data_IF_841841431058
#
_entry.id   IF_841841431058
#
_cell.length_a   1.000
_cell.length_b   1.000
_cell.length_c   1.000
_cell.angle_alpha   90.00
_cell.angle_beta   90.00
_cell.angle_gamma   90.00
#
_symmetry.space_group_name_H-M   'P 1'
#
loop_
_entity.id
_entity.type
_entity.pdbx_description
1 polymer ?
#
# COMPACT_ATOMS: atom_id res chain seq x y z
N UNK A 1 -67.77 -43.63 68.39
CA UNK A 1 -67.08 -43.46 67.79
C UNK A 1 -67.06 -43.95 66.58
N UNK A 2 -66.62 -43.02 65.65
CA UNK A 2 -65.99 -43.19 64.33
C UNK A 2 -67.02 -44.39 63.25
N UNK A 3 -66.88 -44.09 61.68
CA UNK A 3 -67.10 -42.92 60.92
C UNK A 3 -67.47 -43.51 59.57
N UNK A 4 -68.18 -43.13 59.24
CA UNK A 4 -68.38 -42.18 57.64
C UNK A 4 -67.74 -42.98 56.60
N UNK A 5 -67.97 -43.57 55.32
CA UNK A 5 -67.83 -43.31 53.84
C UNK A 5 -66.24 -43.15 53.22
N UNK A 6 -66.78 -43.61 52.14
CA UNK A 6 -67.01 -43.68 50.69
C UNK A 6 -66.42 -44.32 49.25
N UNK A 7 -67.08 -44.49 48.58
CA UNK A 7 -66.71 -44.57 47.35
C UNK A 7 -66.06 -43.38 46.40
N UNK A 8 -64.81 -43.61 46.18
CA UNK A 8 -64.24 -42.84 44.86
C UNK A 8 -64.48 -42.85 43.75
N UNK A 9 -65.21 -41.82 43.17
CA UNK A 9 -65.58 -42.36 41.62
C UNK A 9 -64.34 -41.36 41.26
N UNK A 10 -64.09 -41.53 39.98
CA UNK A 10 -62.68 -40.95 39.40
C UNK A 10 -63.67 -39.93 38.42
N UNK A 11 -64.05 -39.10 38.54
CA UNK A 11 -64.36 -38.47 36.80
C UNK A 11 -62.95 -37.86 36.02
N UNK A 12 -63.22 -38.04 34.86
CA UNK A 12 -62.21 -37.16 33.93
C UNK A 12 -62.64 -35.97 34.23
N UNK A 13 -61.42 -35.29 34.32
CA UNK A 13 -60.92 -33.80 34.53
C UNK A 13 -60.53 -33.35 32.26
N UNK A 14 -61.58 -33.12 31.75
CA UNK A 14 -61.03 -32.26 30.68
C UNK A 14 -60.87 -31.23 30.70
N UNK A 15 -59.45 -30.64 30.98
CA UNK A 15 -58.67 -29.41 31.37
C UNK A 15 -59.22 -28.77 29.67
N UNK A 16 -59.95 -27.85 29.72
CA UNK A 16 -60.19 -26.46 28.31
C UNK A 16 -59.63 -25.30 28.91
N UNK A 17 -58.25 -25.56 27.72
CA UNK A 17 -57.41 -24.16 27.58
C UNK A 17 -57.64 -23.38 26.88
N UNK A 18 -58.26 -22.29 27.43
CA UNK A 18 -58.71 -21.04 26.82
C UNK A 18 -57.20 -20.44 26.72
N UNK A 19 -56.33 -20.64 25.28
CA UNK A 19 -55.83 -19.44 25.20
C UNK A 19 -55.55 -17.63 24.97
N UNK A 20 -55.24 -17.36 26.26
CA UNK A 20 -55.84 -15.77 25.75
C UNK A 20 -54.83 -14.85 24.42
N UNK A 21 -55.50 -14.58 23.55
CA UNK A 21 -55.18 -14.08 22.80
C UNK A 21 -54.57 -12.94 23.05
N UNK A 22 -53.24 -12.52 23.70
CA UNK A 22 -52.52 -11.02 23.07
C UNK A 22 -52.00 -10.66 22.21
N UNK A 23 -53.02 -9.64 21.76
CA UNK A 23 -52.38 -8.64 21.39
C UNK A 23 -51.58 -8.77 19.99
N UNK A 24 -52.25 -8.49 19.27
CA UNK A 24 -50.90 -8.59 17.23
C UNK A 24 -50.48 -7.56 17.68
N UNK A 25 -49.50 -7.28 17.39
CA UNK A 25 -48.55 -6.03 16.97
C UNK A 25 -48.24 -6.81 15.80
N UNK A 26 -47.72 -6.27 14.19
CA UNK A 26 -47.50 -7.20 13.17
C UNK A 26 -45.70 -6.75 13.19
N UNK A 27 -44.94 -7.87 12.64
CA UNK A 27 -43.57 -7.87 13.00
C UNK A 27 -42.87 -6.70 12.21
N UNK A 28 -43.26 -6.70 11.25
CA UNK A 28 -42.97 -5.48 10.22
C UNK A 28 -42.00 -4.15 11.03
N UNK A 29 -42.77 -3.31 12.11
CA UNK A 29 -42.65 -2.40 12.38
C UNK A 29 -41.20 -2.15 13.39
N UNK A 30 -40.32 -3.31 13.64
CA UNK A 30 -39.48 -3.40 14.40
C UNK A 30 -38.34 -3.20 14.29
N UNK A 31 -38.30 -3.45 12.90
CA UNK A 31 -37.04 -3.68 11.83
C UNK A 31 -36.69 -2.23 11.42
N UNK A 32 -37.59 -1.25 11.03
CA UNK A 32 -37.74 0.17 10.62
C UNK A 32 -36.44 0.74 11.51
N UNK A 33 -37.22 0.78 12.75
CA UNK A 33 -36.52 1.79 13.72
C UNK A 33 -34.76 1.34 14.40
N UNK A 34 -34.74 0.09 14.16
CA UNK A 34 -32.99 -0.20 14.27
C UNK A 34 -32.32 0.12 12.79
N UNK A 35 -33.00 -0.53 11.51
CA UNK A 35 -32.05 -0.18 10.48
C UNK A 35 -32.37 1.55 10.48
N UNK A 36 -33.06 2.58 10.55
CA UNK A 36 -32.82 4.01 10.52
C UNK A 36 -32.30 4.72 11.76
N UNK A 37 -31.80 3.96 12.91
CA UNK A 37 -31.02 4.31 13.70
C UNK A 37 -29.44 3.99 13.23
N UNK A 38 -29.11 2.78 12.68
CA UNK A 38 -28.01 2.77 12.23
C UNK A 38 -27.59 3.42 11.21
N UNK A 39 -28.47 3.53 10.09
CA UNK A 39 -28.15 4.67 8.85
C UNK A 39 -27.34 6.20 9.34
N UNK A 40 -28.71 6.56 10.39
CA UNK A 40 -28.23 7.79 10.45
C UNK A 40 -26.87 7.88 11.19
N UNK A 41 -26.91 6.86 12.35
CA UNK A 41 -25.16 7.27 13.47
C UNK A 41 -24.27 6.52 12.04
N UNK A 42 -24.31 6.15 10.78
CA UNK A 42 -23.13 5.92 9.93
C UNK A 42 -23.14 7.27 9.29
N UNK A 43 -24.03 7.79 9.03
CA UNK A 43 -24.28 9.19 8.17
C UNK A 43 -23.61 10.22 8.82
N UNK A 44 -23.89 10.14 10.39
CA UNK A 44 -23.24 11.60 11.62
C UNK A 44 -21.62 11.05 11.38
N UNK A 45 -21.44 10.14 11.31
CA UNK A 45 -20.05 9.46 11.54
C UNK A 45 -19.12 10.16 10.14
N UNK A 46 -19.79 9.46 9.18
CA UNK A 46 -19.40 9.96 8.11
C UNK A 46 -18.90 11.72 7.81
N UNK A 47 -20.07 12.32 8.00
CA UNK A 47 -19.83 13.81 8.30
C UNK A 47 -18.85 14.08 9.15
N UNK A 48 -18.73 13.52 10.30
CA UNK A 48 -17.76 14.10 11.55
C UNK A 48 -16.06 13.76 10.65
N UNK A 49 -15.84 12.57 10.64
CA UNK A 49 -14.66 12.05 9.35
C UNK A 49 -14.48 13.26 8.28
N UNK A 50 -15.34 13.51 7.82
CA UNK A 50 -15.26 14.71 6.51
C UNK A 50 -14.64 16.26 7.16
N UNK A 51 -14.98 16.11 8.11
CA UNK A 51 -14.32 17.55 8.97
C UNK A 51 -13.16 17.97 9.55
N UNK A 52 -12.20 16.38 9.54
CA UNK A 52 -11.04 16.23 10.28
C UNK A 52 -10.02 17.00 9.22
N UNK A 53 -10.26 17.41 7.74
CA UNK A 53 -9.02 17.41 7.22
C UNK A 53 -8.35 19.13 7.02
N UNK A 54 -9.05 19.42 7.61
CA UNK A 54 -7.84 21.68 7.72
C UNK A 54 -6.97 21.29 8.95
N UNK A 55 -5.73 20.95 8.87
CA UNK A 55 -4.69 21.26 9.39
C UNK A 55 -3.53 20.79 9.20
N UNK A 56 -2.27 21.22 7.44
CA UNK A 56 -1.37 20.98 6.91
C UNK A 56 -0.89 22.08 6.30
N UNK A 57 0.37 22.94 6.93
CA UNK A 57 0.42 23.91 5.76
C UNK A 57 0.99 23.38 4.21
N UNK A 58 0.30 24.42 3.71
CA UNK A 58 -0.18 24.31 1.98
C UNK A 58 0.99 24.13 1.06
N UNK A 59 1.53 22.48 1.75
CA UNK A 59 2.53 22.17 0.32
C UNK A 59 1.85 22.37 -1.02
N UNK A 60 2.08 23.10 -2.10
CA UNK A 60 1.79 22.64 -3.24
C UNK A 60 2.11 21.78 -3.61
N UNK A 61 1.04 20.47 -3.60
CA UNK A 61 1.24 19.42 -3.59
C UNK A 61 1.65 18.93 -5.23
N UNK A 62 0.78 20.01 -6.33
CA UNK A 62 1.14 19.96 -7.97
C UNK A 62 2.57 20.53 -7.81
N UNK A 63 2.96 21.25 -7.59
CA UNK A 63 4.59 21.58 -7.68
C UNK A 63 5.53 20.84 -6.76
N UNK A 64 4.97 20.17 -5.73
CA UNK A 64 5.70 18.75 -5.25
C UNK A 64 6.08 17.98 -6.24
N UNK A 65 4.88 17.62 -6.87
CA UNK A 65 5.07 15.80 -7.57
C UNK A 65 5.86 16.41 -8.93
N UNK A 66 5.27 17.65 -9.39
CA UNK A 66 6.33 18.40 -10.77
C UNK A 66 7.88 18.01 -10.50
N UNK A 67 7.88 18.28 -8.93
CA UNK A 67 9.74 18.51 -8.64
C UNK A 67 10.02 17.24 -8.69
N UNK A 68 9.50 16.56 -8.32
CA UNK A 68 9.94 15.03 -7.59
C UNK A 68 10.03 14.43 -9.47
N UNK A 69 9.14 14.79 -10.21
CA UNK A 69 9.21 13.96 -11.35
C UNK A 69 10.58 14.29 -12.01
N UNK A 70 10.64 15.29 -12.16
CA UNK A 70 11.94 16.55 -12.70
C UNK A 70 13.37 15.35 -12.53
N UNK A 71 13.21 15.62 -10.56
CA UNK A 71 14.36 15.21 -10.08
C UNK A 71 14.94 14.13 -10.37
N UNK A 72 13.69 12.97 -10.00
CA UNK A 72 13.91 11.85 -10.58
C UNK A 72 14.57 11.22 -11.69
N UNK A 73 13.97 12.04 -12.91
CA UNK A 73 14.71 11.99 -14.35
C UNK A 73 16.45 12.24 -14.20
N UNK A 74 16.35 13.16 -13.84
CA UNK A 74 17.74 14.10 -14.38
C UNK A 74 18.18 14.45 -12.96
N UNK A 75 18.38 14.53 -11.52
CA UNK A 75 19.56 14.65 -10.67
C UNK A 75 19.34 13.42 -9.80
N UNK A 76 18.54 12.37 -9.66
CA UNK A 76 18.59 11.25 -8.31
C UNK A 76 19.73 10.62 -8.81
N UNK A 77 20.58 10.15 -9.81
CA UNK A 77 21.50 9.67 -9.98
C UNK A 77 22.85 10.35 -9.34
N UNK A 78 23.22 11.41 -8.99
CA UNK A 78 24.12 12.38 -8.34
C UNK A 78 23.62 12.88 -7.51
N UNK A 79 22.40 13.75 -6.98
CA UNK A 79 22.12 14.11 -5.59
C UNK A 79 20.78 13.36 -5.25
N UNK A 80 20.77 13.54 -3.99
CA UNK A 80 19.36 13.08 -2.90
C UNK A 80 18.95 14.76 -2.31
N UNK A 81 17.78 14.41 -1.88
CA UNK A 81 17.05 15.80 -1.18
C UNK A 81 17.89 16.12 0.05
N UNK A 82 18.08 15.20 0.91
CA UNK A 82 18.23 15.33 2.65
C UNK A 82 20.31 14.70 3.09
N UNK A 83 20.83 14.03 2.18
CA UNK A 83 22.24 13.28 2.09
C UNK A 83 22.85 13.87 0.72
N UNK A 84 24.16 14.01 1.24
CA UNK A 84 25.43 14.02 0.20
C UNK A 84 25.66 12.64 -0.31
N UNK A 85 26.08 12.71 -1.86
CA UNK A 85 25.95 11.54 -2.66
C UNK A 85 27.53 12.36 -3.52
N UNK A 86 26.84 11.82 -4.82
CA UNK A 86 28.13 12.72 -5.88
C UNK A 86 28.03 13.55 -5.94
N UNK A 87 27.05 14.72 -5.43
CA UNK A 87 27.10 16.03 -5.56
C UNK A 87 26.14 16.37 -3.56
N UNK A 88 26.20 17.43 -3.54
CA UNK A 88 25.69 17.91 -2.04
C UNK A 88 24.67 17.67 -2.21
N UNK A 89 23.54 17.47 -0.64
CA UNK A 89 22.24 17.46 -0.70
C UNK A 89 21.72 18.39 -1.26
N UNK A 90 20.30 18.64 -1.78
CA UNK A 90 20.05 19.66 -2.26
C UNK A 90 19.13 20.92 -1.74
N UNK A 91 18.50 20.17 -0.51
CA UNK A 91 17.60 20.73 0.35
C UNK A 91 18.33 21.54 0.80
N UNK A 92 17.93 23.11 1.19
CA UNK A 92 17.95 24.06 1.68
C UNK A 92 19.48 24.55 0.27
N UNK A 93 19.46 24.33 -1.04
CA UNK A 93 20.48 24.80 -2.04
C UNK A 93 20.45 26.28 -2.08
N UNK A 94 18.83 26.84 -2.56
CA UNK A 94 18.46 28.12 -2.88
C UNK A 94 19.33 29.16 -1.49
N UNK A 95 18.88 29.27 -0.84
CA UNK A 95 19.77 29.32 0.79
C UNK A 95 20.88 29.59 0.64
N UNK A 96 21.74 28.61 0.40
CA UNK A 96 23.22 28.86 -0.10
C UNK A 96 23.31 29.33 -0.83
N UNK A 97 22.64 29.63 -2.26
CA UNK A 97 23.47 30.05 -3.25
C UNK A 97 22.83 31.66 -3.45
N UNK A 98 22.22 31.97 -2.26
CA UNK A 98 21.30 33.33 -2.36
C UNK A 98 22.35 34.99 -1.98
N UNK A 99 22.12 35.67 -3.05
CA UNK A 99 23.57 36.32 -3.15
C UNK A 99 24.23 36.04 -3.53
N UNK A 100 24.89 35.06 -3.80
CA UNK A 100 25.96 34.34 -4.53
C UNK A 100 26.38 34.27 -6.00
N UNK A 101 25.62 34.36 -6.41
CA UNK A 101 25.58 33.78 -8.33
C UNK A 101 23.97 33.43 -8.40
N UNK A 102 23.98 32.90 -9.48
CA UNK A 102 23.11 32.81 -10.11
C UNK A 102 22.55 30.93 -10.39
N UNK A 103 21.66 30.53 -9.69
CA UNK A 103 21.88 28.86 -9.34
C UNK A 103 20.79 28.08 -10.46
N UNK A 104 20.34 28.92 -11.73
CA UNK A 104 19.27 28.64 -12.78
C UNK A 104 20.54 28.19 -13.69
N UNK A 105 21.29 28.75 -14.12
CA UNK A 105 22.22 28.87 -14.86
C UNK A 105 23.55 27.92 -14.19
N UNK A 106 24.10 27.81 -13.07
CA UNK A 106 24.51 26.25 -12.59
C UNK A 106 23.97 25.67 -13.13
N UNK A 107 22.51 25.15 -12.18
CA UNK A 107 21.92 24.50 -12.86
C UNK A 107 21.67 23.38 -14.08
N UNK A 108 21.60 24.43 -15.18
CA UNK A 108 21.71 24.22 -16.84
C UNK A 108 22.81 23.68 -16.82
N UNK A 109 23.86 24.55 -16.89
CA UNK A 109 25.20 24.12 -17.36
C UNK A 109 26.44 24.60 -16.20
N UNK A 110 26.56 23.71 -15.49
CA UNK A 110 27.59 24.07 -14.24
C UNK A 110 29.02 24.31 -14.87
N UNK A 111 29.45 23.68 -15.91
CA UNK A 111 30.78 24.14 -17.09
C UNK A 111 30.87 25.32 -17.49
N UNK A 112 29.52 25.75 -18.32
CA UNK A 112 29.56 27.13 -18.74
C UNK A 112 29.90 28.25 -17.93
N UNK A 113 29.11 28.08 -16.44
CA UNK A 113 29.30 29.07 -15.42
C UNK A 113 30.12 28.90 -14.92
N UNK A 114 31.21 27.82 -14.57
CA UNK A 114 32.38 28.51 -13.97
C UNK A 114 33.42 29.27 -15.00
N UNK A 115 33.39 28.98 -15.93
CA UNK A 115 33.89 30.60 -16.91
C UNK A 115 33.74 31.42 -16.82
N UNK A 116 32.59 31.91 -15.93
CA UNK A 116 32.08 33.15 -14.96
C UNK A 116 33.18 33.83 -14.35
N UNK A 117 34.03 32.94 -13.42
CA UNK A 117 34.81 33.02 -12.25
C UNK A 117 34.12 33.40 -10.76
N UNK A 118 32.83 33.08 -11.22
CA UNK A 118 32.14 32.98 -9.75
C UNK A 118 32.67 32.11 -8.64
N UNK A 119 33.15 33.31 -7.65
CA UNK A 119 34.21 32.54 -6.66
C UNK A 119 33.39 31.19 -6.19
N UNK A 120 32.42 31.43 -5.72
CA UNK A 120 31.59 30.35 -5.00
C UNK A 120 31.24 28.98 -5.78
N UNK A 121 30.75 29.38 -6.83
CA UNK A 121 30.75 28.11 -7.96
C UNK A 121 31.80 27.24 -8.14
N UNK A 122 33.18 28.03 -8.25
CA UNK A 122 34.73 27.60 -7.88
C UNK A 122 34.43 26.67 -7.12
N UNK A 123 34.70 27.28 -6.01
CA UNK A 123 34.54 26.91 -4.87
C UNK A 123 34.14 25.24 -4.43
N UNK A 124 32.94 25.46 -5.28
CA UNK A 124 31.97 24.39 -4.88
C UNK A 124 32.68 22.96 -5.48
N UNK A 125 32.50 23.83 -7.11
CA UNK A 125 33.44 22.80 -8.17
C UNK A 125 34.89 22.02 -7.04
N UNK A 126 35.32 22.41 -6.61
CA UNK A 126 36.70 21.97 -5.93
C UNK A 126 36.70 21.28 -4.48
N UNK A 127 35.85 21.66 -4.16
CA UNK A 127 35.01 20.90 -2.58
C UNK A 127 34.69 19.43 -3.24
N UNK A 128 33.93 19.68 -4.65
CA UNK A 128 33.34 18.28 -4.97
C UNK A 128 33.93 17.36 -5.71
N UNK A 129 35.29 17.60 -5.54
CA UNK A 129 36.13 16.70 -6.07
C UNK A 129 36.56 17.01 -7.89
N UNK A 130 35.88 18.32 -8.16
CA UNK A 130 35.67 18.64 -9.84
C UNK A 130 34.96 17.47 -10.48
N UNK A 131 33.58 17.27 -9.62
CA UNK A 131 32.67 16.31 -10.21
C UNK A 131 31.91 16.85 -11.37
N UNK A 132 32.19 16.49 -12.69
CA UNK A 132 30.96 17.13 -13.73
C UNK A 132 29.82 16.75 -13.55
N UNK A 133 28.61 18.15 -13.43
CA UNK A 133 27.30 18.20 -13.91
C UNK A 133 27.23 18.09 -15.38
N UNK A 134 26.64 17.24 -15.60
CA UNK A 134 26.33 17.48 -17.04
C UNK A 134 25.07 18.28 -17.12
N UNK A 135 24.82 18.99 -18.12
CA UNK A 135 24.09 20.05 -18.62
C UNK A 135 22.65 19.75 -19.27
N UNK A 136 21.93 20.05 -18.87
CA UNK A 136 20.38 19.44 -18.36
C UNK A 136 19.46 20.71 -19.14
N UNK A 137 18.47 20.49 -19.77
CA UNK A 137 17.93 21.57 -20.79
C UNK A 137 16.64 21.38 -19.87
N UNK A 138 16.64 22.35 -18.70
CA UNK A 138 15.39 22.52 -18.06
C UNK A 138 14.90 23.84 -17.43
N UNK A 139 13.59 24.20 -17.71
CA UNK A 139 13.22 25.38 -17.78
C UNK A 139 13.35 26.23 -16.36
N UNK A 140 12.93 27.50 -16.10
CA UNK A 140 12.99 27.73 -15.19
C UNK A 140 12.10 27.71 -13.96
N UNK A 141 11.01 26.85 -14.71
CA UNK A 141 9.64 26.74 -13.72
C UNK A 141 9.97 25.02 -12.82
N UNK A 142 10.54 24.50 -13.90
CA UNK A 142 11.12 23.04 -13.68
C UNK A 142 12.17 22.58 -12.80
N UNK A 143 12.89 23.70 -12.63
CA UNK A 143 14.32 23.87 -11.50
C UNK A 143 13.27 24.40 -10.82
N UNK A 144 12.94 25.42 -10.26
CA UNK A 144 12.11 25.92 -9.25
C UNK A 144 11.16 24.80 -8.22
N UNK A 145 10.46 24.21 -9.47
CA UNK A 145 9.70 22.91 -8.77
C UNK A 145 10.84 21.68 -8.32
N UNK A 146 11.82 21.25 -8.91
CA UNK A 146 13.13 20.53 -7.91
C UNK A 146 13.77 21.17 -6.74
N UNK A 147 13.92 22.17 -6.91
CA UNK A 147 14.59 22.91 -5.69
C UNK A 147 13.13 22.78 -4.32
N UNK A 148 12.05 23.29 -4.83
CA UNK A 148 11.05 23.20 -4.13
C UNK A 148 10.34 21.59 -3.76
N UNK A 149 10.81 21.02 -4.27
CA UNK A 149 10.60 19.48 -4.09
C UNK A 149 11.75 19.29 -3.06
N UNK A 150 13.11 19.31 -3.20
CA UNK A 150 14.55 19.18 -2.36
C UNK A 150 13.94 19.46 -0.86
N UNK A 151 13.44 21.17 -1.10
CA UNK A 151 13.37 21.89 0.39
C UNK A 151 12.41 21.29 1.05
N UNK A 152 11.27 21.01 0.45
CA UNK A 152 9.75 20.29 1.57
C UNK A 152 9.98 18.66 1.51
N UNK A 153 11.38 18.34 0.75
CA UNK A 153 11.54 16.75 0.73
C UNK A 153 11.05 16.33 2.27
N UNK A 154 10.52 15.32 2.74
CA UNK A 154 10.43 14.15 3.80
C UNK A 154 10.67 13.15 3.48
N UNK A 155 11.97 12.56 4.08
CA UNK A 155 12.05 10.91 4.46
C UNK A 155 11.37 9.86 4.29
N UNK A 156 10.87 9.03 3.55
CA UNK A 156 9.69 8.51 3.84
C UNK A 156 10.58 7.59 5.07
N UNK A 157 9.46 7.00 6.19
CA UNK A 157 9.86 6.58 7.64
C UNK A 157 10.81 5.57 7.43
N UNK A 158 11.70 4.76 7.86
CA UNK A 158 12.35 3.73 7.40
C UNK A 158 11.43 2.84 7.91
N UNK A 159 11.34 2.01 6.74
CA UNK A 159 10.67 0.51 7.05
C UNK A 159 11.60 -0.97 7.78
N UNK A 160 11.46 0.07 9.38
CA UNK A 160 11.68 -1.05 10.38
C UNK A 160 10.89 -2.13 10.72
N UNK A 161 11.38 -3.22 10.56
CA UNK A 161 10.94 -4.92 10.17
C UNK A 161 9.96 -4.79 11.86
N UNK A 162 9.01 -5.69 11.65
CA UNK A 162 8.20 -6.37 12.92
C UNK A 162 7.07 -5.38 13.96
N UNK A 163 5.98 -5.17 13.67
CA UNK A 163 4.80 -5.88 14.62
C UNK A 163 3.10 -5.90 13.53
N UNK A 164 2.43 -6.83 13.64
CA UNK A 164 1.31 -6.84 13.22
C UNK A 164 0.21 -6.00 14.34
N UNK A 165 0.38 -4.88 13.64
CA UNK A 165 -0.82 -4.03 13.96
C UNK A 165 -0.90 -2.86 13.06
N UNK A 166 -2.59 -2.43 12.12
CA UNK A 166 -2.96 -1.54 12.20
C UNK A 166 -2.37 -0.67 11.37
N UNK A 167 -2.96 -0.83 10.00
CA UNK A 167 -2.42 0.29 9.10
C UNK A 167 -2.49 1.72 9.54
N UNK A 168 -1.53 2.79 9.41
CA UNK A 168 -2.10 4.17 9.49
C UNK A 168 -2.88 4.18 8.18
N UNK A 169 -3.92 4.87 8.48
CA UNK A 169 -4.56 6.35 7.44
C UNK A 169 -3.57 7.17 7.11
N UNK A 170 -3.59 7.55 5.91
CA UNK A 170 -2.54 8.63 5.49
C UNK A 170 -3.34 8.68 3.91
N UNK A 171 -3.20 10.14 3.84
CA UNK A 171 -3.66 11.14 3.11
C UNK A 171 -4.56 10.54 1.54
N UNK A 172 -5.57 11.27 1.47
CA UNK A 172 -6.50 10.83 -0.08
C UNK A 172 -5.34 11.86 -0.88
N UNK A 173 -4.98 11.48 -2.27
CA UNK A 173 -5.05 12.42 -3.27
C UNK A 173 -5.87 12.30 -4.14
N UNK A 174 -6.21 13.85 -4.27
CA UNK A 174 -7.79 14.41 -4.98
C UNK A 174 -7.09 13.84 -6.65
N UNK A 175 -8.12 12.48 -7.01
CA UNK A 175 -8.15 11.94 -7.77
C UNK A 175 -7.65 10.45 -7.97
N UNK A 176 -7.26 9.73 -6.26
CA UNK A 176 -7.62 8.66 -6.27
C UNK A 176 -8.83 8.34 -6.35
N UNK A 177 -9.38 7.48 -7.42
CA UNK A 177 -10.50 6.65 -7.61
C UNK A 177 -10.52 5.62 -6.77
N UNK A 178 -9.44 5.34 -6.18
CA UNK A 178 -9.50 3.71 -5.27
C UNK A 178 -10.35 3.93 -4.00
N UNK A 179 -10.55 5.06 -3.08
CA UNK A 179 -11.71 4.79 -1.77
C UNK A 179 -12.80 4.59 -3.02
N UNK A 180 -13.26 5.68 -4.08
CA UNK A 180 -14.23 5.33 -4.97
C UNK A 180 -14.69 3.74 -5.53
N UNK A 181 -13.89 3.26 -6.12
CA UNK A 181 -13.66 1.80 -6.47
C UNK A 181 -14.19 1.21 -5.59
N UNK A 182 -13.89 1.00 -4.32
CA UNK A 182 -13.86 0.19 -2.98
C UNK A 182 -15.32 0.73 -2.22
N UNK A 183 -15.77 1.92 -2.67
CA UNK A 183 -17.24 2.20 -2.38
C UNK A 183 -18.15 1.18 -3.48
N UNK A 184 -17.60 1.96 -4.94
CA UNK A 184 -18.35 1.01 -5.88
C UNK A 184 -18.50 -0.38 -5.47
N UNK A 185 -16.82 -1.41 -5.39
CA UNK A 185 -17.35 -2.97 -5.01
C UNK A 185 -17.97 -3.20 -4.36
N UNK A 186 -17.84 -2.44 -2.92
CA UNK A 186 -18.82 -2.66 -1.87
C UNK A 186 -20.61 -2.55 -2.32
N UNK A 187 -21.03 -1.98 -2.76
CA UNK A 187 -22.03 -1.78 -3.42
C UNK A 187 -22.50 -2.40 -4.31
N UNK A 188 -21.26 -3.11 -5.57
CA UNK A 188 -21.54 -3.96 -6.25
C UNK A 188 -21.77 -5.33 -5.76
N UNK A 189 -21.07 -5.61 -4.71
CA UNK A 189 -21.33 -7.15 -3.72
C UNK A 189 -22.35 -7.03 -3.31
N UNK A 190 -23.01 -6.06 -2.28
CA UNK A 190 -24.61 -6.27 -1.65
C UNK A 190 -25.45 -6.32 -2.78
N UNK A 191 -25.61 -5.33 -4.09
CA UNK A 191 -26.48 -5.34 -5.01
C UNK A 191 -25.98 -6.78 -5.32
N UNK A 192 -24.82 -7.73 -6.03
CA UNK A 192 -25.15 -9.00 -5.98
C UNK A 192 -25.78 -10.40 -5.13
N UNK A 193 -25.51 -10.02 -3.73
CA UNK A 193 -25.98 -10.60 -2.54
C UNK A 193 -27.05 -10.58 -2.37
N UNK A 194 -27.98 -9.32 -2.50
CA UNK A 194 -28.98 -8.71 -2.71
C UNK A 194 -30.24 -10.00 -3.81
N UNK A 195 -29.72 -9.29 -5.28
CA UNK A 195 -29.93 -9.91 -6.40
C UNK A 195 -30.15 -11.68 -6.47
N UNK A 196 -29.20 -12.27 -5.59
CA UNK A 196 -28.71 -13.68 -5.63
C UNK A 196 -30.00 -14.17 -5.06
N UNK A 197 -30.35 -13.63 -3.55
CA UNK A 197 -30.75 -13.91 -2.29
C UNK A 197 -31.92 -13.67 -2.83
N UNK A 198 -32.79 -12.68 -3.86
CA UNK A 198 -34.36 -12.53 -4.50
C UNK A 198 -34.73 -13.40 -5.52
N UNK A 199 -33.36 -13.97 -6.68
CA UNK A 199 -33.50 -14.62 -7.10
C UNK A 199 -33.94 -15.95 -6.57
N UNK A 200 -33.24 -16.72 -5.70
CA UNK A 200 -32.96 -18.31 -4.61
C UNK A 200 -34.75 -18.20 -4.10
N UNK A 201 -35.14 -16.80 -3.57
CA UNK A 201 -36.22 -16.76 -2.78
C UNK A 201 -37.71 -16.85 -4.05
N UNK A 202 -37.30 -16.45 -5.03
CA UNK A 202 -38.58 -15.86 -6.11
C UNK A 202 -38.23 -17.42 -6.59
N UNK A 203 -37.12 -18.43 -7.02
CA UNK A 203 -37.64 -19.67 -7.71
C UNK A 203 -37.88 -20.71 -6.81
N UNK A 204 -37.76 -20.75 -5.07
CA UNK A 204 -37.99 -21.36 -4.31
C UNK A 204 -40.05 -21.32 -4.51
N UNK A 205 -40.16 -19.89 -4.46
CA UNK A 205 -42.07 -19.65 -4.18
C UNK A 205 -42.56 -20.51 -5.56
N UNK A 206 -41.78 -20.42 -6.70
CA UNK A 206 -42.22 -20.47 -8.12
C UNK A 206 -42.41 -22.49 -7.83
N UNK A 207 -41.13 -22.88 -7.28
CA UNK A 207 -40.95 -24.44 -7.18
C UNK A 207 -42.48 -24.95 -5.86
N UNK A 208 -42.76 -23.89 -4.80
CA UNK A 208 -43.42 -24.30 -4.04
C UNK A 208 -44.85 -24.07 -4.62
N UNK A 209 -45.47 -23.31 -5.62
CA UNK A 209 -46.44 -22.84 -6.49
C UNK A 209 -46.69 -23.99 -7.64
N UNK A 210 -45.53 -24.40 -7.60
CA UNK A 210 -45.37 -26.16 -8.90
C UNK A 210 -45.73 -27.22 -8.10
N UNK A 211 -46.07 -27.09 -6.65
CA UNK A 211 -45.66 -28.28 -5.94
C UNK A 211 -44.47 -29.26 -5.96
N UNK A 212 -43.61 -28.69 -6.56
CA UNK A 212 -41.91 -28.82 -6.69
C UNK A 212 -40.81 -28.79 -5.23
N UNK A 213 -40.19 -29.88 -4.62
CA UNK A 213 -39.29 -29.37 -3.50
C UNK A 213 -38.52 -28.42 -4.02
N UNK A 214 -38.22 -27.69 -2.90
CA UNK A 214 -37.30 -26.42 -2.87
C UNK A 214 -36.37 -26.92 -3.07
N UNK A 215 -35.27 -25.71 -3.92
CA UNK A 215 -33.78 -25.86 -4.38
C UNK A 215 -32.92 -26.21 -3.40
N UNK A 216 -32.03 -27.00 -3.65
CA UNK A 216 -31.23 -27.68 -2.43
C UNK A 216 -29.87 -26.32 -2.03
N UNK A 217 -29.61 -26.25 -0.52
CA UNK A 217 -29.02 -25.34 -0.04
C UNK A 217 -27.68 -26.33 -0.19
N UNK A 218 -27.17 -25.05 -0.73
CA UNK A 218 -25.59 -24.96 -1.72
C UNK A 218 -24.87 -24.19 -0.84
N UNK A 219 -23.55 -24.28 -0.48
CA UNK A 219 -22.86 -23.81 0.13
C UNK A 219 -21.71 -23.15 -0.67
N UNK A 220 -21.04 -21.93 -0.20
CA UNK A 220 -20.49 -20.66 -1.12
C UNK A 220 -19.36 -21.85 -2.48
N UNK A 221 -19.13 -22.36 -1.22
CA UNK A 221 -17.52 -23.31 -2.67
C UNK A 221 -18.48 -23.92 -3.71
N UNK A 222 -19.31 -24.49 -2.87
CA UNK A 222 -20.10 -25.29 -4.44
C UNK A 222 -20.96 -24.69 -5.17
N UNK A 223 -21.31 -23.26 -4.75
CA UNK A 223 -22.01 -22.10 -5.92
C UNK A 223 -21.08 -21.94 -6.91
N UNK A 224 -19.97 -21.50 -6.47
CA UNK A 224 -18.91 -21.48 -7.12
C UNK A 224 -17.97 -22.54 -8.01
N UNK A 225 -17.84 -23.83 -7.57
CA UNK A 225 -17.67 -24.56 -8.55
C UNK A 225 -18.70 -25.02 -9.65
N UNK A 226 -19.60 -25.07 -8.90
CA UNK A 226 -21.10 -25.40 -9.97
C UNK A 226 -20.38 -24.00 -11.22
N UNK A 227 -20.65 -23.04 -10.49
CA UNK A 227 -20.31 -21.48 -11.91
C UNK A 227 -19.36 -22.06 -12.65
N UNK A 228 -18.24 -22.51 -11.88
CA UNK A 228 -17.11 -22.54 -12.79
C UNK A 228 -17.68 -23.67 -13.81
N UNK A 229 -17.70 -24.72 -13.72
CA UNK A 229 -18.12 -26.02 -14.38
C UNK A 229 -19.03 -25.39 -15.57
N UNK A 230 -19.83 -24.67 -15.46
CA UNK A 230 -20.85 -24.42 -16.18
C UNK A 230 -20.63 -22.97 -17.02
N UNK A 231 -19.28 -22.23 -17.01
CA UNK A 231 -18.70 -21.33 -17.41
C UNK A 231 -17.01 -21.47 -17.79
N UNK A 232 -17.01 -22.70 -18.36
CA UNK A 232 -15.78 -23.46 -18.56
C UNK A 232 -14.75 -22.02 -18.93
N UNK A 233 -15.22 -21.85 -19.70
CA UNK A 233 -13.98 -20.64 -20.41
C UNK A 233 -13.69 -19.41 -19.55
N UNK A 234 -14.87 -18.54 -18.97
CA UNK A 234 -14.20 -17.60 -18.16
C UNK A 234 -14.25 -18.27 -16.94
N UNK A 235 -14.16 -19.29 -16.24
CA UNK A 235 -13.53 -19.94 -15.42
C UNK A 235 -11.91 -20.47 -15.25
N UNK A 236 -11.67 -20.70 -16.55
CA UNK A 236 -10.35 -20.87 -17.42
C UNK A 236 -9.97 -19.96 -16.79
N UNK A 237 -9.81 -18.85 -17.92
CA UNK A 237 -9.49 -17.34 -17.91
C UNK A 237 -8.58 -16.60 -16.44
N UNK A 238 -10.30 -16.63 -15.80
CA UNK A 238 -9.50 -16.41 -14.27
C UNK A 238 -9.31 -17.05 -13.46
N UNK A 239 -9.34 -18.54 -13.32
CA UNK A 239 -8.08 -19.28 -12.91
C UNK A 239 -6.91 -19.51 -13.40
N UNK A 240 -6.51 -18.73 -14.67
CA UNK A 240 -5.35 -18.50 -15.08
C UNK A 240 -4.60 -17.12 -14.42
N UNK A 241 -5.49 -16.15 -14.60
CA UNK A 241 -5.21 -14.82 -14.31
C UNK A 241 -4.50 -14.94 -12.95
N UNK A 242 -5.35 -15.56 -11.88
CA UNK A 242 -5.37 -15.84 -10.52
C UNK A 242 -4.28 -16.50 -10.08
N UNK A 243 -4.03 -17.43 -11.01
CA UNK A 243 -2.17 -18.18 -10.58
C UNK A 243 -0.63 -17.73 -11.20
N UNK A 244 -1.23 -17.12 -12.34
CA UNK A 244 -0.34 -16.37 -12.49
C UNK A 244 0.10 -15.11 -11.69
N UNK A 245 -0.83 -14.30 -10.82
CA UNK A 245 -1.02 -13.36 -9.70
C UNK A 245 0.02 -14.22 -8.93
N UNK A 246 -0.55 -15.14 -8.02
CA UNK A 246 -0.29 -15.93 -7.08
C UNK A 246 1.56 -16.12 -7.20
N UNK A 247 2.06 -16.71 -8.62
CA UNK A 247 3.06 -17.06 -8.96
C UNK A 247 3.89 -15.67 -8.74
N UNK A 248 3.56 -14.49 -9.09
CA UNK A 248 4.06 -13.31 -9.72
C UNK A 248 4.15 -12.72 -7.99
N UNK A 249 3.14 -12.62 -6.99
CA UNK A 249 3.04 -12.62 -5.87
C UNK A 249 3.91 -13.39 -4.63
N UNK A 250 4.17 -14.59 -5.26
CA UNK A 250 5.54 -15.47 -4.55
C UNK A 250 6.60 -15.55 -4.97
N UNK A 251 7.01 -14.92 -6.22
CA UNK A 251 7.91 -14.10 -6.62
C UNK A 251 8.19 -12.77 -5.34
N UNK A 252 7.88 -12.10 -6.01
CA UNK A 252 7.69 -10.60 -4.90
C UNK A 252 7.98 -11.25 -3.60
N UNK A 253 7.48 -12.19 -2.73
CA UNK A 253 8.04 -12.51 -1.70
C UNK A 253 9.30 -12.61 -1.14
N UNK A 254 9.27 -13.53 -2.39
CA UNK A 254 10.98 -14.82 -2.33
C UNK A 254 11.82 -13.19 -2.52
N UNK A 255 11.71 -11.87 -3.27
CA UNK A 255 12.73 -11.09 -3.16
C UNK A 255 12.92 -10.19 -2.04
N UNK A 256 11.39 -10.54 -1.31
CA UNK A 256 11.71 -9.57 0.29
C UNK A 256 12.16 -10.29 1.41
N UNK A 257 12.65 -11.65 0.91
CA UNK A 257 13.18 -12.24 1.91
C UNK A 257 14.70 -12.74 1.63
N UNK A 258 15.02 -12.10 0.55
CA UNK A 258 16.12 -11.88 0.07
C UNK A 258 17.27 -13.50 -0.40
N UNK A 259 16.47 -14.52 -1.34
CA UNK A 259 16.76 -15.13 -1.80
C UNK A 259 17.94 -15.18 -3.06
N UNK A 260 17.85 -13.62 -3.12
CA UNK A 260 19.50 -12.90 -3.92
C UNK A 260 19.52 -11.94 -3.44
N UNK A 261 20.98 -12.08 -3.00
CA UNK A 261 21.42 -10.67 -1.82
C UNK A 261 22.11 -9.89 -3.55
N UNK A 262 21.56 -8.80 -4.00
CA UNK A 262 21.62 -7.64 -4.33
C UNK A 262 22.14 -6.63 -3.43
N UNK A 263 22.39 -5.79 -4.70
CA UNK A 263 23.40 -4.73 -3.44
C UNK A 263 22.24 -3.83 -2.85
N UNK A 264 20.63 -4.00 -3.21
CA UNK A 264 19.81 -3.41 -2.40
C UNK A 264 19.41 -4.07 -1.23
N UNK A 265 19.77 -5.12 -0.64
CA UNK A 265 19.47 -5.99 0.86
C UNK A 265 20.82 -5.39 1.36
N UNK A 266 20.17 -5.14 2.49
CA UNK A 266 21.24 -4.80 3.74
C UNK A 266 21.76 -6.01 4.15
N UNK A 267 21.33 -6.91 4.23
CA UNK A 267 22.36 -7.69 5.09
C UNK A 267 23.23 -8.84 4.22
N UNK A 268 23.32 -8.40 2.91
CA UNK A 268 24.45 -8.89 2.11
C UNK A 268 25.24 -8.02 1.65
N UNK A 269 25.61 -6.76 2.11
CA UNK A 269 26.58 -6.17 2.66
C UNK A 269 27.09 -6.09 3.84
N UNK A 270 27.76 -7.12 4.28
CA UNK A 270 28.67 -7.01 5.83
C UNK A 270 29.29 -5.57 5.67
N UNK A 271 29.44 -4.72 6.34
CA UNK A 271 30.33 -3.69 6.67
C UNK A 271 31.67 -4.34 7.56
N UNK A 272 32.55 -3.96 5.71
CA UNK A 272 33.75 -4.88 6.63
C UNK A 272 34.69 -4.23 7.36
N UNK A 273 35.36 -4.62 8.74
CA UNK A 273 35.82 -3.13 9.67
C UNK A 273 37.28 -2.54 9.12
N UNK A 274 37.74 -3.59 7.88
CA UNK A 274 38.90 -3.26 7.50
C UNK A 274 38.88 -2.83 6.41
N UNK A 275 39.31 -1.90 5.13
CA UNK A 275 39.49 -1.62 3.60
C UNK A 275 40.26 -2.41 3.04
N UNK A 276 39.73 -3.41 2.52
CA UNK A 276 41.34 -4.43 1.85
C UNK A 276 41.73 -3.65 0.68
N UNK A 277 42.42 -2.77 0.69
CA UNK A 277 43.49 -2.23 -0.33
C UNK A 277 43.91 -3.32 -1.26
N UNK A 278 44.03 -3.71 -2.60
CA UNK A 278 44.37 -4.52 -2.96
C UNK A 278 46.02 -4.47 -3.67
N UNK A 279 46.17 -2.95 -3.14
CA UNK A 279 47.92 -3.02 -3.72
C UNK A 279 48.79 -3.20 -2.50
N UNK A 280 48.23 -3.22 -1.13
CA UNK A 280 48.56 -3.67 0.09
C UNK A 280 48.69 -5.47 -0.03
N UNK A 281 47.79 -5.99 -0.92
CA UNK A 281 48.10 -7.68 -0.11
C UNK A 281 47.91 -8.69 -1.31
N UNK A 282 47.74 -7.73 -2.97
CA UNK A 282 47.80 -9.08 -4.06
C UNK A 282 49.28 -8.32 -4.49
N UNK A 283 50.00 -9.78 -4.61
CA UNK A 283 51.58 -9.14 -5.20
C UNK A 283 52.90 -10.07 -4.50
N UNK A 284 54.16 -10.08 -4.44
CA UNK A 284 54.88 -10.78 -4.13
C UNK A 284 55.29 -10.02 -2.75
N UNK A 285 55.48 -10.60 -1.66
CA UNK A 285 55.64 -10.92 0.01
C UNK A 285 56.93 -9.65 -0.25
N UNK A 286 56.85 -8.62 0.93
CA UNK A 286 57.50 -7.71 0.77
C UNK A 286 56.99 -6.50 1.88
N UNK A 287 58.07 -5.51 2.37
CA UNK A 287 58.19 -4.27 3.70
C UNK A 287 56.29 -3.82 2.89
N UNK A 288 55.67 -4.41 3.67
CA UNK A 288 54.12 -3.50 3.72
C UNK A 288 52.75 -4.73 2.39
N UNK A 289 53.38 -5.57 1.78
CA UNK A 289 52.85 -6.42 1.32
C UNK A 289 52.34 -7.48 2.06
N UNK A 290 51.47 -8.37 2.56
CA UNK A 290 50.91 -9.85 2.51
C UNK A 290 51.06 -10.53 1.77
N UNK A 291 51.02 -10.61 0.50
CA UNK A 291 51.28 -11.69 -0.65
C UNK A 291 49.53 -12.21 -0.46
N UNK A 292 48.58 -11.73 0.02
CA UNK A 292 47.25 -12.59 0.12
C UNK A 292 46.98 -13.21 -1.32
N UNK A 293 46.95 -14.43 -1.44
CA UNK A 293 46.52 -14.75 -2.57
C UNK A 293 44.82 -14.24 -3.17
N UNK A 294 44.88 -14.23 -4.15
CA UNK A 294 43.37 -13.52 -4.81
C UNK A 294 42.24 -14.59 -4.61
N UNK A 295 42.52 -16.21 -4.50
CA UNK A 295 41.95 -17.18 -4.59
C UNK A 295 40.88 -17.39 -3.18
N UNK A 296 41.62 -16.30 -2.01
CA UNK A 296 41.13 -16.72 -0.59
C UNK A 296 40.10 -15.57 -0.64
N UNK A 297 39.93 -14.56 -1.63
CA UNK A 297 38.96 -14.09 -1.51
C UNK A 297 37.77 -14.27 -3.02
N UNK A 298 38.32 -14.36 -4.17
CA UNK A 298 37.68 -14.62 -4.93
C UNK A 298 37.67 -16.24 -5.84
N UNK A 299 36.70 -16.95 -5.32
CA UNK A 299 37.06 -18.32 -5.61
C UNK A 299 36.80 -18.63 -7.55
N UNK A 300 36.78 -17.70 -7.77
CA UNK A 300 36.79 -17.65 -9.44
C UNK A 300 38.08 -17.21 -10.14
N UNK A 301 38.85 -17.01 -9.08
CA UNK A 301 40.17 -16.45 -9.66
C UNK A 301 41.19 -17.06 -10.79
N UNK A 302 40.77 -18.75 -10.35
CA UNK A 302 41.55 -19.37 -10.90
C UNK A 302 41.35 -19.64 -12.55
N UNK A 303 39.97 -19.26 -12.52
CA UNK A 303 39.25 -19.96 -13.82
C UNK A 303 39.73 -19.14 -15.16
N UNK A 304 40.02 -17.95 -14.93
CA UNK A 304 40.61 -16.31 -15.79
C UNK A 304 41.57 -16.65 -16.10
#
# INVERSE_FOLDING_TARGET
MAAWRGRVFLRRIERRWSVHKSSGMPLPARFSRVFTGLFHAVLTLLLIASLSGLQAQDVDQALYDAGEKVFKGNCASCHKPDANMTGPALKGARERWDGKGDIYAWIRNSQEYLKTGNEYANKLFEEWNKSVMTPMALSDEEIDAVLYYADNYAPPAPKGGGDLAQAPTGPTDAGSLWPWMLVLILLFVVVALSLTGVKKSLANAVQEAEGREPLPDRTFVQSVQEWAWNNKGLATVIGLAVTVWVVLALWNFAWTIGVYGGDEVAHYRPEQPIAFNHTLHAGSAGDGNLAINCQYCHSGAEKS
#
